data_IF_208457125796
#
_entry.id   IF_208457125796
#
_cell.length_a   1.000
_cell.length_b   1.000
_cell.length_c   1.000
_cell.angle_alpha   90.00
_cell.angle_beta   90.00
_cell.angle_gamma   90.00
#
_symmetry.space_group_name_H-M   'P 1'
#
loop_
_entity.id
_entity.type
_entity.pdbx_description
1 polymer ?
#
# COMPACT_ATOMS: atom_id res chain seq x y z
N UNK A 1 12.24 18.95 -29.82
CA UNK A 1 13.66 18.72 -30.81
C UNK A 1 14.07 19.63 -31.43
N UNK A 2 15.21 21.09 -31.19
CA UNK A 2 15.53 21.66 -32.29
C UNK A 2 15.76 20.72 -33.34
N UNK A 3 15.56 20.89 -35.44
CA UNK A 3 16.26 19.91 -35.85
C UNK A 3 17.43 20.59 -36.20
N UNK A 4 18.67 19.66 -35.80
CA UNK A 4 20.55 20.40 -36.29
C UNK A 4 20.35 20.29 -37.65
N UNK A 5 20.79 21.28 -38.47
CA UNK A 5 20.85 21.56 -40.01
C UNK A 5 22.19 21.21 -40.01
N UNK A 6 23.45 21.18 -39.65
CA UNK A 6 24.56 20.95 -40.08
C UNK A 6 25.59 19.68 -39.41
N UNK A 7 26.17 19.25 -40.32
CA UNK A 7 26.67 17.97 -40.14
C UNK A 7 27.92 18.06 -39.00
N UNK A 8 28.14 16.77 -37.76
CA UNK A 8 28.85 16.81 -36.84
C UNK A 8 30.42 17.19 -37.21
N UNK A 9 31.40 17.94 -36.66
CA UNK A 9 32.72 18.00 -37.02
C UNK A 9 33.72 17.65 -35.78
N UNK A 10 34.95 17.19 -35.62
CA UNK A 10 35.73 17.22 -34.44
C UNK A 10 36.00 17.98 -33.94
N UNK A 11 35.82 19.90 -34.60
CA UNK A 11 36.00 20.96 -33.44
C UNK A 11 34.65 21.17 -33.11
N UNK A 12 33.37 20.54 -33.36
CA UNK A 12 31.92 20.91 -33.07
C UNK A 12 31.33 19.59 -32.91
N UNK A 13 31.47 18.79 -31.77
CA UNK A 13 30.61 17.71 -31.63
C UNK A 13 28.89 17.79 -31.52
N UNK A 14 28.39 17.08 -31.70
CA UNK A 14 26.81 16.69 -30.81
C UNK A 14 26.54 15.96 -30.05
N UNK A 15 26.66 16.40 -28.85
CA UNK A 15 26.10 15.57 -28.21
C UNK A 15 24.41 15.03 -28.22
N UNK A 16 24.56 13.85 -28.34
CA UNK A 16 23.46 13.63 -28.71
C UNK A 16 22.44 12.95 -27.22
N UNK A 17 21.89 13.27 -26.12
CA UNK A 17 20.99 13.04 -24.90
C UNK A 17 20.18 12.14 -25.46
N UNK A 18 20.34 11.04 -24.96
CA UNK A 18 19.17 9.89 -25.77
C UNK A 18 18.69 9.91 -23.75
N UNK A 19 17.34 10.42 -24.01
CA UNK A 19 16.72 10.25 -22.86
C UNK A 19 16.58 8.31 -22.54
N UNK A 20 16.73 8.27 -21.42
CA UNK A 20 16.74 6.85 -21.19
C UNK A 20 15.87 6.04 -21.72
N UNK A 21 16.61 4.99 -22.89
CA UNK A 21 15.95 3.71 -23.87
C UNK A 21 16.22 2.97 -22.18
N UNK A 22 15.95 2.95 -21.29
CA UNK A 22 15.29 1.63 -20.42
C UNK A 22 14.34 0.92 -21.59
N UNK A 23 14.83 -0.63 -21.67
CA UNK A 23 13.63 -1.31 -22.76
C UNK A 23 12.42 -1.21 -21.77
N UNK A 24 11.72 -0.40 -22.10
CA UNK A 24 10.19 -0.18 -21.56
C UNK A 24 9.49 -0.99 -22.51
N UNK A 25 9.28 -2.05 -21.98
CA UNK A 25 8.29 -3.14 -23.11
C UNK A 25 6.74 -2.62 -21.69
N UNK A 26 6.22 -1.69 -22.62
CA UNK A 26 4.65 -1.54 -21.50
C UNK A 26 4.00 -2.99 -21.39
N UNK A 27 3.94 -3.31 -20.07
CA UNK A 27 2.95 -4.74 -19.69
C UNK A 27 1.78 -4.70 -20.59
N UNK A 28 1.11 -3.51 -21.14
CA UNK A 28 0.16 -3.36 -21.85
C UNK A 28 0.42 -4.23 -23.19
N UNK A 29 1.26 -4.46 -23.35
CA UNK A 29 1.51 -5.22 -24.77
C UNK A 29 2.37 -6.70 -24.88
N UNK A 30 1.78 -7.31 -23.43
CA UNK A 30 1.79 -8.42 -23.33
C UNK A 30 0.03 -8.70 -22.77
N UNK A 31 -0.02 -10.52 -23.18
CA UNK A 31 -1.23 -11.12 -22.87
C UNK A 31 -2.11 -10.53 -21.56
N UNK A 32 -3.28 -10.32 -21.66
CA UNK A 32 -3.74 -9.68 -20.37
C UNK A 32 -3.61 -10.35 -18.79
N UNK A 33 -3.89 -11.86 -19.51
CA UNK A 33 -3.19 -12.70 -17.94
C UNK A 33 -1.93 -12.20 -17.78
N UNK A 34 -0.89 -12.01 -18.14
CA UNK A 34 0.31 -11.30 -17.46
C UNK A 34 0.44 -9.65 -17.10
N UNK A 35 -0.41 -9.15 -18.37
CA UNK A 35 -0.63 -7.89 -17.94
C UNK A 35 -0.57 -7.14 -16.78
N UNK A 36 -2.20 -8.08 -16.41
CA UNK A 36 -2.77 -7.55 -14.82
C UNK A 36 -2.11 -8.66 -13.71
N UNK A 37 -1.30 -9.38 -14.20
CA UNK A 37 -0.74 -10.33 -13.00
C UNK A 37 0.73 -9.96 -12.59
N UNK A 38 1.60 -9.51 -13.65
CA UNK A 38 2.65 -8.87 -13.69
C UNK A 38 2.84 -8.23 -11.86
N UNK A 39 2.60 -7.55 -11.94
CA UNK A 39 2.78 -6.59 -10.21
C UNK A 39 2.51 -7.61 -9.09
N UNK A 40 2.62 -8.99 -9.46
CA UNK A 40 1.59 -9.91 -8.43
C UNK A 40 2.89 -11.48 -8.51
N UNK A 41 3.24 -11.29 -9.52
CA UNK A 41 4.26 -12.66 -9.75
C UNK A 41 5.37 -12.37 -8.47
N UNK A 42 5.56 -11.55 -7.44
CA UNK A 42 6.88 -11.14 -6.56
C UNK A 42 6.18 -11.92 -4.73
N UNK A 43 5.99 -12.41 -4.54
CA UNK A 43 6.25 -12.94 -3.19
C UNK A 43 6.99 -11.57 -2.36
N UNK A 44 6.34 -11.22 -1.51
CA UNK A 44 6.93 -10.51 -0.10
C UNK A 44 7.59 -11.37 0.65
N UNK A 45 8.86 -10.74 1.46
CA UNK A 45 9.56 -11.74 1.89
C UNK A 45 9.14 -12.17 3.25
N UNK A 46 8.88 -13.27 3.85
CA UNK A 46 8.35 -14.30 5.22
C UNK A 46 8.17 -12.87 6.32
N UNK A 47 9.37 -12.43 6.76
CA UNK A 47 9.47 -11.74 8.15
C UNK A 47 8.48 -9.89 7.94
N UNK A 48 8.89 -9.39 6.35
CA UNK A 48 7.44 -8.43 6.41
C UNK A 48 6.00 -8.82 6.18
N UNK A 49 5.78 -9.94 5.87
CA UNK A 49 4.23 -11.01 6.00
C UNK A 49 4.18 -10.81 7.53
N UNK A 50 4.75 -11.60 7.90
CA UNK A 50 5.00 -11.59 9.50
C UNK A 50 4.73 -10.79 11.06
N UNK A 51 5.10 -9.25 10.26
CA UNK A 51 5.07 -8.18 10.72
C UNK A 51 3.89 -7.12 11.03
N UNK A 52 3.18 -7.80 9.31
CA UNK A 52 1.90 -7.01 9.11
C UNK A 52 0.88 -8.58 9.42
N UNK A 53 1.01 -9.47 9.85
CA UNK A 53 -0.41 -10.21 10.42
C UNK A 53 -0.16 -10.26 12.07
N UNK A 54 1.15 -9.83 12.60
CA UNK A 54 0.67 -9.74 13.74
C UNK A 54 0.33 -7.87 14.09
N UNK A 55 0.15 -7.27 12.96
CA UNK A 55 -0.30 -5.74 13.20
C UNK A 55 -1.40 -5.95 12.76
N UNK A 56 -2.31 -6.79 11.45
CA UNK A 56 -3.55 -7.16 11.61
C UNK A 56 -4.24 -7.66 12.57
N UNK A 57 -3.54 -8.76 13.13
CA UNK A 57 -4.19 -9.52 14.18
C UNK A 57 -4.49 -8.13 15.22
N UNK A 58 -3.78 -7.89 16.18
CA UNK A 58 -3.80 -6.75 16.87
C UNK A 58 -4.72 -5.94 16.66
N UNK A 59 -4.37 -4.94 15.39
CA UNK A 59 -5.99 -4.16 15.28
C UNK A 59 -7.53 -5.08 15.24
N UNK A 60 -7.19 -6.44 15.05
CA UNK A 60 -8.35 -6.91 15.43
C UNK A 60 -8.99 -7.33 16.65
N UNK A 61 -8.11 -7.44 17.49
CA UNK A 61 -8.37 -7.82 18.90
C UNK A 61 -9.09 -6.90 19.52
N UNK A 62 -8.56 -5.22 19.16
CA UNK A 62 -8.29 -3.61 19.60
C UNK A 62 -9.88 -3.44 19.26
N UNK A 63 -10.38 -3.95 17.90
CA UNK A 63 -11.92 -3.44 17.88
C UNK A 63 -13.09 -4.37 18.88
N UNK A 64 -12.51 -4.86 20.12
CA UNK A 64 -13.73 -5.59 20.47
C UNK A 64 -14.44 -6.79 19.97
N UNK A 65 -14.99 -7.77 20.64
CA UNK A 65 -15.60 -9.01 20.29
C UNK A 65 -16.84 -9.03 19.49
N UNK A 66 -16.98 -9.40 19.04
CA UNK A 66 -18.01 -9.84 17.95
C UNK A 66 -18.41 -9.61 16.33
N UNK A 67 -18.25 -10.34 15.64
CA UNK A 67 -17.85 -10.94 14.44
C UNK A 67 -16.85 -10.48 13.64
N UNK A 68 -15.80 -10.39 13.02
CA UNK A 68 -14.39 -10.56 12.58
C UNK A 68 -14.09 -8.76 12.64
N UNK A 69 -14.05 -8.25 13.53
CA UNK A 69 -13.53 -7.13 13.54
C UNK A 69 -12.91 -6.23 12.52
N UNK A 70 -13.65 -5.12 11.77
CA UNK A 70 -13.86 -4.85 10.83
C UNK A 70 -12.74 -3.60 10.98
N UNK A 71 -11.85 -3.15 9.95
CA UNK A 71 -11.56 -1.61 10.02
C UNK A 71 -11.20 -0.93 8.64
N UNK A 72 -11.45 0.08 8.50
CA UNK A 72 -10.86 0.82 7.33
C UNK A 72 -9.66 1.47 7.19
N UNK A 73 -9.02 1.32 6.21
CA UNK A 73 -7.21 1.66 5.73
C UNK A 73 -7.41 2.35 5.00
N UNK A 74 -6.71 3.33 5.66
CA UNK A 74 -6.24 4.75 5.19
C UNK A 74 -4.62 4.94 4.54
N UNK A 75 -4.58 5.08 2.86
CA UNK A 75 -3.39 5.60 2.82
C UNK A 75 -2.96 7.25 2.92
N UNK A 76 -2.63 7.60 3.81
CA UNK A 76 -2.79 9.26 4.08
C UNK A 76 -0.99 9.72 3.67
N UNK A 77 -1.12 10.10 1.80
CA UNK A 77 -0.58 10.44 1.53
C UNK A 77 -0.08 12.14 1.38
N UNK A 78 0.34 12.53 2.28
CA UNK A 78 0.49 14.30 2.48
C UNK A 78 1.48 14.45 3.38
N UNK A 79 2.83 14.20 2.39
CA UNK A 79 4.33 14.77 2.36
C UNK A 79 4.61 15.92 1.44
N UNK A 80 5.59 16.26 1.93
CA UNK A 80 5.91 17.42 1.24
C UNK A 80 6.13 17.65 -0.26
N UNK A 81 6.61 16.53 -0.62
CA UNK A 81 6.52 16.39 -2.41
C UNK A 81 5.15 15.75 -2.84
N UNK A 82 4.18 15.85 -2.29
CA UNK A 82 3.03 15.28 -2.63
C UNK A 82 2.58 16.67 -4.41
N UNK A 83 1.96 16.80 -5.04
CA UNK A 83 1.76 17.65 -5.97
C UNK A 83 0.26 18.25 -5.07
N UNK A 84 0.36 19.64 -5.97
CA UNK A 84 -1.04 20.47 -5.75
C UNK A 84 -2.36 19.88 -5.88
N UNK A 85 -1.98 18.57 -7.12
CA UNK A 85 -3.47 18.30 -7.52
C UNK A 85 -3.51 16.81 -7.17
N UNK A 86 -3.43 16.41 -6.52
CA UNK A 86 -3.53 15.19 -5.61
C UNK A 86 -4.62 15.71 -4.07
N UNK A 87 -5.50 14.65 -3.56
CA UNK A 87 -6.31 15.08 -2.68
C UNK A 87 -5.43 15.98 -1.81
N UNK A 88 -6.37 16.71 -0.95
CA UNK A 88 -5.63 17.59 0.13
C UNK A 88 -5.77 16.34 1.69
N UNK A 89 -4.83 17.19 2.70
CA UNK A 89 -5.43 16.50 3.94
C UNK A 89 -7.00 16.45 4.37
N UNK A 90 -7.59 17.66 4.06
CA UNK A 90 -9.06 17.57 4.56
C UNK A 90 -9.70 16.82 3.79
N UNK A 91 -9.38 16.75 2.18
CA UNK A 91 -10.55 16.26 1.42
C UNK A 91 -9.99 14.85 2.41
N UNK A 92 -9.05 13.63 2.33
CA UNK A 92 -8.76 12.45 2.58
C UNK A 92 -9.41 12.49 3.65
N UNK A 93 -9.23 13.20 5.14
CA UNK A 93 -9.63 13.20 6.31
C UNK A 93 -10.51 13.20 6.33
N UNK A 94 -11.51 13.78 5.80
CA UNK A 94 -13.02 13.83 5.96
C UNK A 94 -13.96 12.60 5.02
N UNK A 95 -13.30 12.79 3.79
CA UNK A 95 -14.21 11.54 3.49
C UNK A 95 -13.88 9.92 4.22
N UNK A 96 -12.41 10.09 4.37
CA UNK A 96 -12.26 8.67 5.58
C UNK A 96 -13.53 8.69 6.67
N UNK A 97 -13.47 9.92 7.82
CA UNK A 97 -13.98 10.39 8.70
C UNK A 97 -16.00 10.19 8.06
N UNK A 98 -16.44 9.97 7.27
CA UNK A 98 -17.05 9.95 6.76
C UNK A 98 -17.95 9.03 6.06
N UNK A 99 -17.19 7.70 5.35
CA UNK A 99 -17.51 6.41 5.00
C UNK A 99 -17.05 5.44 6.36
N UNK A 100 -16.20 5.74 7.45
CA UNK A 100 -16.11 5.24 8.70
C UNK A 100 -17.34 5.32 9.22
N UNK A 101 -18.00 6.25 9.51
CA UNK A 101 -19.58 6.94 10.30
C UNK A 101 -20.49 6.12 9.48
N UNK A 102 -21.11 6.42 8.29
CA UNK A 102 -21.73 5.69 7.28
C UNK A 102 -21.60 4.26 7.21
N UNK A 103 -20.03 3.93 7.22
CA UNK A 103 -20.46 2.15 7.10
C UNK A 103 -20.08 1.44 9.16
N UNK A 104 -20.34 2.43 10.05
CA UNK A 104 -20.48 1.90 11.49
C UNK A 104 -19.44 1.48 11.97
N UNK A 105 -17.86 2.01 11.03
CA UNK A 105 -16.72 1.58 11.12
C UNK A 105 -16.39 2.21 12.95
N UNK A 106 -15.22 1.34 13.57
CA UNK A 106 -15.04 2.32 14.87
C UNK A 106 -12.95 2.20 15.04
N UNK A 107 -12.68 1.38 13.94
CA UNK A 107 -11.40 1.84 13.89
C UNK A 107 -10.44 1.67 12.13
N UNK A 108 -9.77 2.63 12.06
CA UNK A 108 -8.82 3.11 10.84
C UNK A 108 -7.54 2.82 11.54
N UNK A 109 -7.60 2.06 10.35
CA UNK A 109 -5.74 1.72 10.12
C UNK A 109 -4.88 2.65 9.14
N UNK A 110 -4.24 3.27 9.53
CA UNK A 110 -3.04 4.65 8.99
C UNK A 110 -2.04 4.13 8.36
N UNK A 111 -1.64 3.96 7.04
CA UNK A 111 -0.57 4.12 7.04
C UNK A 111 0.30 5.50 5.98
N UNK A 112 0.87 6.05 6.81
CA UNK A 112 1.89 7.98 6.51
C UNK A 112 3.40 7.76 6.87
N UNK A 113 3.91 8.34 6.16
CA UNK A 113 5.10 8.99 5.58
C UNK A 113 5.41 10.24 7.04
N UNK A 114 4.12 10.73 7.46
CA UNK A 114 3.84 12.28 8.15
C UNK A 114 3.30 12.06 9.46
N UNK A 115 4.17 11.67 10.60
CA UNK A 115 3.80 11.24 11.46
C UNK A 115 2.36 12.59 12.34
N UNK A 116 2.88 14.05 11.81
CA UNK A 116 2.38 15.10 12.38
C UNK A 116 0.84 15.17 11.38
N UNK A 117 0.58 14.84 10.25
CA UNK A 117 -0.64 14.65 9.73
C UNK A 117 -1.69 13.28 10.64
N UNK A 118 -0.66 11.90 10.63
CA UNK A 118 -1.40 11.04 11.69
C UNK A 118 -2.13 12.36 12.93
N UNK A 119 -1.05 12.58 13.23
CA UNK A 119 -1.37 12.21 14.81
C UNK A 119 -2.69 13.89 15.16
N UNK A 120 -2.91 14.67 14.32
CA UNK A 120 -4.01 15.72 13.47
C UNK A 120 -5.04 14.70 13.46
N UNK A 121 -4.94 13.72 12.47
CA UNK A 121 -5.95 12.49 12.13
C UNK A 121 -6.87 11.68 13.22
N UNK A 122 -5.61 11.33 14.37
CA UNK A 122 -5.97 11.26 15.26
C UNK A 122 -6.76 11.98 16.09
N UNK A 123 -6.56 13.14 16.94
CA UNK A 123 -7.24 13.95 17.47
C UNK A 123 -8.70 14.49 16.90
N UNK A 124 -8.54 14.12 15.70
CA UNK A 124 -9.87 14.76 14.61
C UNK A 124 -11.12 13.80 15.17
N UNK A 125 -10.67 12.38 14.59
CA UNK A 125 -11.49 11.24 15.09
C UNK A 125 -11.75 11.27 16.31
N UNK A 126 -10.87 11.01 17.10
CA UNK A 126 -11.73 10.75 18.86
C UNK A 126 -12.82 11.29 19.10
N UNK A 127 -12.73 12.74 18.52
CA UNK A 127 -13.98 13.49 19.12
C UNK A 127 -14.89 12.89 18.40
N UNK A 128 -14.90 12.36 18.12
CA UNK A 128 -16.23 10.97 17.39
C UNK A 128 -16.41 9.80 17.80
N UNK A 129 -15.40 9.51 18.65
CA UNK A 129 -15.41 7.96 19.08
C UNK A 129 -14.74 6.85 17.72
N UNK A 130 -14.16 7.58 17.03
CA UNK A 130 -13.35 6.17 16.10
C UNK A 130 -11.99 6.86 16.53
N UNK A 131 -11.21 5.27 16.17
CA UNK A 131 -9.92 4.79 17.12
C UNK A 131 -9.51 5.16 15.75
N UNK A 132 -8.37 5.62 15.51
CA UNK A 132 -6.92 5.96 14.69
C UNK A 132 -5.79 5.24 15.28
N UNK A 133 -5.25 3.93 14.35
CA UNK A 133 -3.74 3.62 14.71
C UNK A 133 -3.05 3.39 13.46
N UNK A 134 -1.91 3.52 13.73
CA UNK A 134 -0.83 3.03 12.80
C UNK A 134 -0.03 1.55 13.20
N UNK A 135 1.17 1.48 12.28
CA UNK A 135 1.81 0.38 13.05
C UNK A 135 2.91 0.65 14.23
N UNK A 136 2.79 2.01 14.47
CA UNK A 136 3.97 1.89 15.58
C UNK A 136 3.06 1.98 16.99
N UNK A 137 1.50 2.72 16.77
CA UNK A 137 0.78 2.50 17.94
C UNK A 137 0.05 1.31 18.08
N UNK A 138 0.07 0.14 16.98
CA UNK A 138 -0.13 -1.13 17.51
C UNK A 138 0.77 -1.90 18.15
N UNK A 139 2.18 -1.91 17.24
CA UNK A 139 3.08 -2.58 17.87
C UNK A 139 3.81 -2.35 19.52
N UNK A 140 4.21 -0.72 19.99
CA UNK A 140 4.16 -0.24 21.20
C UNK A 140 5.63 -0.06 21.26
N UNK A 141 6.18 -0.77 22.26
CA UNK A 141 7.24 -0.77 22.50
C UNK A 141 7.81 -1.95 22.84
N UNK A 142 7.38 -3.40 21.73
CA UNK A 142 7.51 -4.80 21.56
C UNK A 142 8.62 -4.87 20.86
N UNK A 143 8.99 -6.16 20.74
CA UNK A 143 10.11 -6.74 20.59
C UNK A 143 10.06 -6.50 18.49
N UNK A 144 8.57 -6.61 17.95
CA UNK A 144 8.59 -6.45 17.25
C UNK A 144 8.55 -5.35 16.28
N UNK A 145 7.96 -3.88 17.37
CA UNK A 145 8.36 -2.84 16.91
C UNK A 145 10.01 -2.38 16.39
N UNK A 146 10.52 -2.99 17.51
CA UNK A 146 12.35 -2.90 17.54
C UNK A 146 12.71 -3.90 16.05
N UNK A 147 12.13 -5.09 15.67
CA UNK A 147 12.24 -5.58 14.49
C UNK A 147 11.89 -4.83 13.44
N UNK A 148 10.86 -4.38 13.42
CA UNK A 148 10.09 -3.20 12.02
C UNK A 148 11.42 -2.23 11.97
N UNK A 149 11.73 -1.32 13.35
CA UNK A 149 12.62 -0.31 13.10
C UNK A 149 13.88 -0.70 12.46
N UNK A 150 13.93 -1.86 12.48
CA UNK A 150 15.22 -2.63 11.60
C UNK A 150 15.28 -2.34 10.22
N UNK A 151 13.91 -2.46 9.72
CA UNK A 151 13.80 -2.40 8.39
C UNK A 151 13.89 -0.99 7.57
N UNK A 152 14.18 -1.03 6.15
CA UNK A 152 14.32 0.13 5.34
C UNK A 152 12.97 1.08 5.18
N UNK A 153 12.72 1.78 4.87
CA UNK A 153 11.46 2.60 4.45
C UNK A 153 10.41 2.26 3.48
N UNK A 154 11.23 1.37 2.77
CA UNK A 154 10.43 0.27 1.28
C UNK A 154 9.89 -0.49 2.37
N UNK A 155 10.62 -1.55 2.82
CA UNK A 155 10.12 -2.49 3.71
C UNK A 155 9.24 -2.42 4.86
N UNK A 156 9.36 -1.12 5.52
CA UNK A 156 8.30 -0.88 6.24
C UNK A 156 6.58 -0.28 5.42
N UNK A 157 7.15 0.11 4.09
CA UNK A 157 5.85 0.42 3.34
C UNK A 157 5.11 -0.95 3.09
N UNK A 158 6.25 -2.25 2.49
CA UNK A 158 5.31 -3.18 2.51
C UNK A 158 4.57 -3.70 3.41
N UNK A 159 4.71 -3.49 4.72
CA UNK A 159 4.14 -3.40 5.97
C UNK A 159 3.01 -3.18 6.17
N UNK A 160 2.75 -1.59 5.78
CA UNK A 160 1.73 -0.89 5.26
C UNK A 160 0.65 -1.64 4.38
N UNK A 161 1.17 -1.85 3.55
CA UNK A 161 0.63 -2.33 2.13
C UNK A 161 -0.05 -3.07 2.61
N UNK A 162 0.58 -4.67 3.04
CA UNK A 162 -0.38 -5.80 3.30
C UNK A 162 -1.00 -5.46 4.76
N UNK A 163 -1.33 -4.51 5.58
CA UNK A 163 -2.13 -4.51 6.45
C UNK A 163 -3.10 -3.41 5.86
N UNK A 164 -3.09 -2.79 4.41
CA UNK A 164 -3.83 -2.35 3.63
C UNK A 164 -4.36 -3.11 3.26
N UNK A 165 -4.17 -3.89 2.23
CA UNK A 165 -4.76 -5.36 1.38
C UNK A 165 -5.88 -5.88 2.71
N UNK A 166 -5.51 -6.02 3.33
CA UNK A 166 -6.94 -6.63 4.65
C UNK A 166 -7.90 -6.02 5.11
N UNK A 167 -7.90 -4.62 5.28
CA UNK A 167 -8.75 -3.31 5.63
C UNK A 167 -9.92 -4.28 4.47
N UNK A 168 -11.11 -3.96 5.47
CA UNK A 168 -12.21 -4.15 4.75
C UNK A 168 -12.56 -2.80 3.87
N UNK A 169 -12.64 -1.58 4.21
CA UNK A 169 -12.96 -0.08 3.25
C UNK A 169 -11.40 0.03 3.26
N UNK A 170 -11.14 0.35 1.68
CA UNK A 170 -9.64 1.24 1.56
C UNK A 170 -10.14 2.85 1.25
N UNK A 171 -9.19 3.43 1.68
CA UNK A 171 -9.20 4.86 0.87
C UNK A 171 -7.80 5.19 0.70
N UNK A 172 -7.77 5.88 -0.44
CA UNK A 172 -6.05 6.22 -0.50
C UNK A 172 -6.44 7.75 -1.83
N UNK A 173 -4.87 8.34 -2.06
CA UNK A 173 -5.33 9.42 -2.81
C UNK A 173 -4.66 8.36 -4.43
N UNK A 174 -5.70 9.04 -5.35
CA UNK A 174 -5.70 8.58 -6.82
C UNK A 174 -4.14 8.99 -7.36
N UNK A 175 -3.35 9.96 -6.90
CA UNK A 175 -2.50 10.25 -7.58
C UNK A 175 -0.97 9.48 -6.85
N UNK A 176 -1.20 8.88 -5.95
CA UNK A 176 -0.32 8.12 -5.31
C UNK A 176 -0.29 6.56 -6.00
N UNK A 177 0.72 6.03 -6.66
CA UNK A 177 1.44 5.08 -7.76
C UNK A 177 0.97 3.64 -6.26
N UNK A 178 1.54 4.03 -4.99
CA UNK A 178 0.62 3.48 -3.55
C UNK A 178 -0.28 3.10 -3.59
N UNK A 179 -1.38 4.15 -3.56
CA UNK A 179 -2.85 3.60 -3.74
C UNK A 179 -3.64 2.95 -4.78
N UNK A 180 -3.01 4.02 -6.00
CA UNK A 180 -3.23 2.58 -7.25
C UNK A 180 -2.99 1.16 -6.96
N UNK A 181 -1.81 0.91 -6.35
CA UNK A 181 -1.60 -0.17 -6.72
C UNK A 181 -2.14 -1.32 -5.57
N UNK A 182 -2.61 -0.82 -4.31
CA UNK A 182 -3.67 -1.41 -3.02
C UNK A 182 -4.98 -1.72 -4.32
N UNK A 183 -5.30 -0.62 -4.81
CA UNK A 183 -6.70 -1.02 -5.39
C UNK A 183 -6.71 -1.99 -6.42
N UNK A 184 -5.81 -1.86 -7.42
CA UNK A 184 -5.92 -2.46 -8.37
C UNK A 184 -5.42 -4.05 -8.05
N UNK A 185 -4.55 -4.32 -7.25
CA UNK A 185 -4.39 -5.74 -5.98
C UNK A 185 -5.11 -6.43 -5.87
N UNK A 186 -6.26 -5.32 -5.00
CA UNK A 186 -7.52 -5.81 -4.54
C UNK A 186 -8.71 -6.20 -5.01
N UNK A 187 -8.78 -5.42 -6.32
CA UNK A 187 -9.87 -5.52 -7.39
C UNK A 187 -9.33 -7.05 -7.60
N UNK A 188 -7.74 -6.98 -8.43
CA UNK A 188 -7.12 -8.51 -8.70
C UNK A 188 -8.00 -9.78 -8.34
N UNK A 189 -7.34 -9.47 -6.92
CA UNK A 189 -7.41 -10.75 -6.03
C UNK A 189 -9.23 -11.09 -5.80
N UNK A 190 -10.22 -10.31 -6.10
CA UNK A 190 -11.33 -10.18 -5.73
C UNK A 190 -11.76 -10.83 -7.06
N UNK A 191 -11.33 -10.40 -8.38
CA UNK A 191 -12.28 -11.21 -9.74
C UNK A 191 -11.69 -12.85 -9.56
N UNK A 192 -10.52 -13.16 -8.96
CA UNK A 192 -9.08 -14.27 -9.07
C UNK A 192 -8.71 -15.17 -7.84
N UNK A 193 -9.26 -14.43 -7.11
CA UNK A 193 -9.54 -15.66 -6.12
C UNK A 193 -10.78 -15.29 -4.83
N UNK A 194 -11.33 -16.67 -4.72
CA UNK A 194 -12.62 -16.40 -4.35
C UNK A 194 -12.59 -16.89 -2.77
N UNK A 195 -11.60 -16.92 -2.46
CA UNK A 195 -11.01 -16.90 -1.10
C UNK A 195 -10.80 -15.51 -0.26
N UNK A 196 -10.48 -14.73 -1.16
CA UNK A 196 -9.81 -12.86 -1.07
C UNK A 196 -11.10 -12.93 -0.43
N UNK A 197 -11.79 -12.29 0.82
CA UNK A 197 -12.43 -11.24 1.11
C UNK A 197 -11.93 -10.05 1.52
N UNK A 198 -11.65 -9.50 0.45
CA UNK A 198 -11.78 -7.60 0.25
C UNK A 198 -12.88 -7.55 0.87
N UNK A 199 -13.82 -7.77 1.28
CA UNK A 199 -14.98 -7.19 1.91
C UNK A 199 -16.48 -7.80 1.91
N UNK A 200 -16.28 -8.92 1.85
CA UNK A 200 -18.26 -9.23 2.18
C UNK A 200 -18.02 -10.71 3.41
N UNK A 201 -19.52 -10.58 4.05
CA UNK A 201 -18.71 -11.42 5.26
C UNK A 201 -19.23 -12.98 5.27
N UNK A 202 -18.26 -13.66 5.06
CA UNK A 202 -18.05 -15.48 5.74
C UNK A 202 -17.05 -15.93 6.06
N UNK A 203 -16.56 -16.22 7.54
CA UNK A 203 -15.36 -17.28 7.86
C UNK A 203 -14.94 -17.97 7.12
N UNK A 204 -13.41 -18.31 6.22
CA UNK A 204 -13.01 -19.10 5.92
C UNK A 204 -11.76 -18.40 6.03
N UNK A 205 -10.87 -19.16 6.74
CA UNK A 205 -9.40 -18.91 6.86
C UNK A 205 -8.41 -19.16 5.68
N UNK A 206 -8.51 -18.25 4.12
CA UNK A 206 -7.15 -18.51 3.78
C UNK A 206 -6.05 -20.23 4.25
N UNK A 207 -5.87 -20.92 3.85
CA UNK A 207 -4.92 -21.44 3.75
C UNK A 207 -3.80 -21.23 2.75
N UNK A 208 -2.61 -20.77 3.22
CA UNK A 208 -1.50 -20.47 2.71
C UNK A 208 -0.82 -20.70 1.82
N UNK A 209 -1.60 -21.91 1.19
CA UNK A 209 -1.21 -22.84 0.41
C UNK A 209 -1.78 -22.44 -1.07
N UNK A 210 -3.37 -21.49 -1.05
CA UNK A 210 -3.47 -21.13 -2.37
C UNK A 210 -3.16 -19.38 -3.42
N UNK A 211 -2.81 -18.98 -1.74
CA UNK A 211 -1.98 -17.69 -2.39
C UNK A 211 -1.10 -17.83 -2.78
N UNK A 212 -0.12 -19.40 -3.22
CA UNK A 212 1.12 -19.55 -4.16
C UNK A 212 0.61 -20.75 -4.94
N UNK A 213 0.29 -20.43 -6.21
CA UNK A 213 0.36 -21.15 -7.18
C UNK A 213 1.76 -22.11 -6.95
N UNK A 214 1.81 -23.63 -7.37
CA UNK A 214 2.75 -24.30 -6.79
C UNK A 214 3.92 -24.17 -7.50
N UNK A 215 4.23 -22.99 -8.20
CA UNK A 215 5.45 -22.62 -8.77
C UNK A 215 6.18 -21.57 -7.55
N UNK A 216 7.22 -22.29 -6.96
CA UNK A 216 7.95 -21.82 -5.68
C UNK A 216 8.97 -20.38 -7.06
N UNK A 217 8.83 -19.60 -6.85
CA UNK A 217 9.52 -18.27 -7.52
C UNK A 217 9.81 -17.52 -6.41
N UNK A 218 11.72 -17.47 -6.64
CA UNK A 218 12.27 -16.56 -5.79
C UNK A 218 11.69 -15.51 -4.69
N UNK A 219 12.41 -15.56 -3.85
CA UNK A 219 12.17 -14.36 -2.67
C UNK A 219 13.26 -12.87 -3.51
N UNK A 220 12.48 -11.64 -2.78
CA UNK A 220 13.31 -10.67 -3.30
C UNK A 220 13.94 -10.23 -2.21
N UNK A 221 15.25 -9.90 -2.28
CA UNK A 221 15.86 -9.68 -0.69
C UNK A 221 16.33 -8.19 -1.25
N UNK A 222 15.15 -6.92 -0.68
CA UNK A 222 15.32 -5.74 -1.06
C UNK A 222 15.95 -4.96 -0.15
N UNK A 223 17.39 -5.59 -0.12
CA UNK A 223 18.76 -5.18 0.42
C UNK A 223 19.32 -4.33 -0.76
N UNK A 224 18.77 -3.24 -1.08
CA UNK A 224 19.57 -2.42 -2.10
C UNK A 224 20.19 -1.45 -0.69
N UNK A 225 21.40 -1.30 -1.38
CA UNK A 225 22.40 -0.31 -0.46
C UNK A 225 22.51 0.95 -0.57
#
# INVERSE_FOLDING_TARGET
>A
MKSQTESPQESSPVIIQLATALFSFPPSFDPPSVADSFGFILEFRPDLSGIADTIIDRIQQTSGVGNASEYLGLHLRTEADAKGEWASWDDLTNTTISTALENNMKTIYVASGDKNSVARLVTKADKIGIKVVDKWSILGNGDEATYLESFNFDQQGIVDYLALMQSNIFIGSAGSSFSSHVVTRRQFLDEHDPTFNGGDTKGGRAQKDKLTGGARLGFWDMDWP
#
